data_IF_413128370689
#
_entry.id   IF_413128370689
#
_cell.length_a   1.000
_cell.length_b   1.000
_cell.length_c   1.000
_cell.angle_alpha   90.00
_cell.angle_beta   90.00
_cell.angle_gamma   90.00
#
_symmetry.space_group_name_H-M   'P 1'
#
loop_
_entity.id
_entity.type
_entity.pdbx_description
1 polymer ?
#
# COMPACT_ATOMS: atom_id res chain seq x y z
N UNK A 1 -0.58 1.17 4.03
CA UNK A 1 -0.64 1.45 5.44
C UNK A 1 -1.17 3.20 5.14
N UNK A 2 -1.28 3.49 4.08
CA UNK A 2 -1.97 5.15 3.43
C UNK A 2 -3.31 4.69 3.62
N UNK A 3 -3.68 3.70 3.12
CA UNK A 3 -5.10 3.06 2.91
C UNK A 3 -5.98 2.50 4.24
N UNK A 4 -5.19 1.88 5.58
CA UNK A 4 -5.61 1.89 6.38
C UNK A 4 -6.30 2.94 6.98
N UNK A 5 -5.57 4.17 7.03
CA UNK A 5 -5.90 5.08 7.67
C UNK A 5 -6.81 6.26 6.81
N UNK A 6 -7.07 6.19 5.84
CA UNK A 6 -7.69 6.88 4.57
C UNK A 6 -9.61 5.87 4.97
N UNK A 7 -9.37 4.64 5.12
CA UNK A 7 -11.04 4.01 5.06
C UNK A 7 -11.32 3.90 6.22
N UNK A 8 -10.96 4.32 7.73
CA UNK A 8 -11.77 4.63 8.89
C UNK A 8 -12.46 6.11 8.58
N UNK A 9 -11.30 7.00 7.98
CA UNK A 9 -12.06 8.56 7.22
C UNK A 9 -13.52 8.45 6.76
N UNK A 10 -13.08 7.30 5.25
CA UNK A 10 -13.73 7.28 4.37
C UNK A 10 -15.26 6.12 5.43
N UNK A 11 -14.91 5.39 6.42
CA UNK A 11 -16.40 4.65 6.38
C UNK A 11 -17.02 5.72 7.81
N UNK A 12 -16.10 6.93 8.11
CA UNK A 12 -16.82 8.12 9.10
C UNK A 12 -17.16 8.87 7.83
N UNK A 13 -17.22 9.05 6.77
CA UNK A 13 -17.23 10.14 5.62
C UNK A 13 -18.96 9.16 5.27
N UNK A 14 -19.14 8.20 4.92
CA UNK A 14 -20.22 7.23 4.55
C UNK A 14 -21.42 6.91 5.03
N UNK A 15 -21.12 6.47 6.15
CA UNK A 15 -22.21 6.38 7.05
C UNK A 15 -22.57 4.96 7.36
N UNK A 16 -21.52 4.33 6.25
CA UNK A 16 -21.36 2.58 6.38
C UNK A 16 -21.40 2.12 7.44
N UNK A 17 -22.33 1.63 8.75
CA UNK A 17 -21.94 1.18 9.92
C UNK A 17 -21.70 -0.13 9.70
N UNK A 18 -19.93 -0.45 9.88
CA UNK A 18 -19.41 -1.46 10.02
C UNK A 18 -20.04 -2.03 11.58
N UNK A 19 -20.93 -2.72 11.10
CA UNK A 19 -21.86 -3.50 12.55
C UNK A 19 -20.97 -4.35 13.83
N UNK A 20 -19.50 -3.31 14.56
CA UNK A 20 -19.24 -4.24 15.10
C UNK A 20 -19.77 -4.78 16.06
N UNK A 21 -19.62 -6.39 15.96
CA UNK A 21 -19.90 -6.89 17.05
C UNK A 21 -19.01 -7.07 18.02
N UNK A 22 -19.78 -7.09 19.53
CA UNK A 22 -18.78 -6.59 20.65
C UNK A 22 -17.79 -8.17 20.55
N UNK A 23 -16.58 -8.71 20.49
CA UNK A 23 -16.17 -9.58 21.05
C UNK A 23 -15.74 -9.90 22.25
N UNK A 24 -16.43 -10.26 22.86
CA UNK A 24 -16.08 -10.57 24.46
C UNK A 24 -15.83 -12.45 24.26
N UNK A 25 -14.40 -12.52 24.22
CA UNK A 25 -13.84 -13.79 24.11
C UNK A 25 -12.83 -13.67 25.55
N UNK A 26 -12.91 -14.58 26.16
CA UNK A 26 -12.03 -14.08 27.59
C UNK A 26 -10.47 -14.66 27.15
N UNK A 27 -9.61 -13.88 26.98
CA UNK A 27 -8.11 -14.32 27.10
C UNK A 27 -7.62 -15.21 28.44
N UNK A 28 -7.57 -16.54 27.45
CA UNK A 28 -6.93 -17.63 28.45
C UNK A 28 -5.35 -17.26 27.35
N UNK A 29 -4.71 -17.38 28.52
CA UNK A 29 -2.97 -17.55 28.42
C UNK A 29 -2.87 -19.06 27.76
N UNK A 30 -2.82 -19.83 26.20
CA UNK A 30 -1.92 -20.50 26.00
C UNK A 30 -0.70 -20.48 25.43
N UNK A 31 0.12 -21.29 26.25
CA UNK A 31 1.82 -21.56 26.19
C UNK A 31 1.88 -21.23 24.47
N UNK A 32 3.14 -20.54 24.01
CA UNK A 32 3.85 -20.70 23.46
C UNK A 32 4.73 -21.99 23.04
N UNK A 33 3.90 -22.78 22.48
CA UNK A 33 5.09 -24.32 22.16
C UNK A 33 4.53 -24.78 20.67
N UNK A 34 5.11 -25.03 20.08
CA UNK A 34 5.91 -25.74 18.86
C UNK A 34 4.89 -25.05 17.50
N UNK A 35 5.42 -24.22 16.97
CA UNK A 35 5.11 -23.87 15.38
C UNK A 35 6.12 -24.85 14.54
N UNK A 36 5.29 -25.63 14.20
CA UNK A 36 6.24 -27.03 13.18
C UNK A 36 6.17 -25.79 11.87
N UNK A 37 7.10 -26.41 11.60
CA UNK A 37 7.74 -26.67 10.07
C UNK A 37 6.64 -26.71 9.03
N UNK A 38 5.50 -26.23 8.75
CA UNK A 38 4.66 -26.12 7.47
C UNK A 38 4.62 -25.38 6.38
N UNK A 39 5.33 -25.69 5.26
CA UNK A 39 5.06 -24.95 3.86
C UNK A 39 3.56 -25.26 3.19
N UNK A 40 2.79 -24.38 3.28
CA UNK A 40 1.82 -24.72 3.14
C UNK A 40 1.72 -25.29 1.47
N UNK A 41 0.50 -25.79 1.02
CA UNK A 41 0.40 -26.50 -0.54
C UNK A 41 0.99 -25.61 -1.46
N UNK A 42 1.40 -24.01 -1.15
CA UNK A 42 1.58 -23.14 -2.37
C UNK A 42 2.53 -22.76 -2.21
N UNK A 43 3.53 -23.47 -0.89
CA UNK A 43 5.22 -23.11 -0.97
C UNK A 43 5.01 -22.04 -0.27
N UNK A 44 4.38 -20.93 0.07
CA UNK A 44 4.37 -20.26 1.15
C UNK A 44 4.62 -20.65 2.58
N UNK A 45 4.77 -19.20 3.03
CA UNK A 45 5.14 -19.87 4.60
C UNK A 45 3.94 -19.65 5.48
N UNK A 46 3.31 -20.72 6.39
CA UNK A 46 2.05 -20.26 7.25
C UNK A 46 2.61 -19.30 8.18
N UNK A 47 1.87 -17.78 8.01
CA UNK A 47 1.78 -17.43 9.25
C UNK A 47 0.36 -16.98 9.92
N UNK A 48 0.66 -16.97 11.30
CA UNK A 48 -0.54 -16.85 12.20
C UNK A 48 -1.65 -15.83 11.85
N UNK A 49 -2.71 -16.33 11.80
CA UNK A 49 -4.06 -15.70 11.20
C UNK A 49 -3.93 -14.02 11.43
N UNK A 50 -3.80 -13.80 13.20
CA UNK A 50 -3.50 -12.40 13.57
C UNK A 50 -2.48 -11.60 12.88
N UNK A 51 -1.72 -11.85 12.43
CA UNK A 51 -0.49 -11.27 12.17
C UNK A 51 -1.28 -11.24 10.51
N UNK A 52 -1.24 -12.11 9.68
CA UNK A 52 -1.55 -12.28 7.98
C UNK A 52 -2.55 -11.16 7.96
N UNK A 53 -4.07 -11.25 9.36
CA UNK A 53 -4.95 -9.98 9.05
C UNK A 53 -4.05 -8.71 8.60
N UNK A 54 -3.23 -8.45 9.69
CA UNK A 54 -2.70 -7.40 9.51
C UNK A 54 -1.53 -6.48 8.52
N UNK A 55 -0.73 -7.81 7.85
CA UNK A 55 0.15 -7.40 6.96
C UNK A 55 -0.18 -7.82 6.27
N UNK A 56 -1.26 -8.59 5.34
CA UNK A 56 -1.55 -8.90 4.45
C UNK A 56 -1.64 -11.01 3.85
N UNK A 57 -1.31 -11.37 3.07
CA UNK A 57 -1.28 -12.61 2.47
C UNK A 57 0.40 -12.95 2.35
N UNK A 58 0.92 -14.11 2.71
CA UNK A 58 2.17 -13.95 2.19
C UNK A 58 2.38 -14.52 0.95
N UNK A 59 3.52 -13.61 -0.15
CA UNK A 59 3.48 -14.73 -1.57
C UNK A 59 4.07 -16.11 -1.31
N UNK A 60 3.51 -17.20 -2.62
CA UNK A 60 3.11 -18.00 -2.72
C UNK A 60 4.11 -18.58 -3.60
N UNK A 61 5.60 -18.18 -3.41
CA UNK A 61 7.00 -18.79 -4.14
C UNK A 61 7.57 -19.09 -3.13
N UNK A 62 8.28 -20.46 -3.17
CA UNK A 62 8.67 -21.15 -2.00
C UNK A 62 10.33 -20.44 -2.31
N UNK A 63 10.58 -20.45 -3.45
CA UNK A 63 11.98 -19.98 -4.19
C UNK A 63 12.29 -18.85 -3.69
N UNK A 64 11.77 -17.92 -3.62
CA UNK A 64 11.85 -16.36 -3.33
C UNK A 64 11.32 -15.84 -1.94
N UNK A 65 10.68 -17.12 -1.34
CA UNK A 65 10.38 -16.95 0.16
C UNK A 65 11.78 -17.53 0.65
N UNK A 66 12.79 -18.71 0.44
CA UNK A 66 13.43 -18.99 0.69
C UNK A 66 14.97 -17.94 0.70
N UNK A 67 14.74 -17.69 -0.65
CA UNK A 67 15.84 -16.57 -1.04
C UNK A 67 15.67 -15.82 -0.01
N UNK A 68 14.91 -13.89 0.28
CA UNK A 68 14.88 -13.70 1.01
C UNK A 68 15.12 -14.04 2.17
N UNK A 69 14.34 -15.14 3.14
CA UNK A 69 15.19 -15.41 4.32
C UNK A 69 16.66 -15.89 4.32
N UNK A 70 17.26 -16.41 3.46
CA UNK A 70 18.56 -16.93 3.76
C UNK A 70 19.25 -15.55 3.46
N UNK A 71 19.29 -13.92 2.84
CA UNK A 71 19.61 -12.63 3.00
C UNK A 71 19.28 -12.38 4.31
N UNK A 72 18.09 -12.51 4.94
CA UNK A 72 18.12 -11.85 6.20
C UNK A 72 18.85 -12.46 7.89
N UNK A 73 18.43 -13.86 7.38
CA UNK A 73 19.17 -14.92 8.49
C UNK A 73 21.01 -14.01 8.45
N UNK A 74 21.42 -14.30 6.97
CA UNK A 74 22.80 -13.52 7.24
C UNK A 74 23.05 -12.70 7.86
N UNK A 75 22.02 -11.51 7.81
CA UNK A 75 22.29 -10.18 8.35
C UNK A 75 22.07 -10.11 10.11
N UNK A 76 20.77 -11.58 10.17
CA UNK A 76 20.66 -11.86 11.61
C UNK A 76 21.83 -12.11 12.26
N UNK A 77 22.81 -13.41 11.85
CA UNK A 77 24.16 -13.73 12.58
C UNK A 77 24.97 -12.69 12.38
N UNK A 78 24.85 -11.59 12.19
CA UNK A 78 25.77 -10.22 12.46
C UNK A 78 24.76 -9.12 13.58
N UNK A 79 23.91 -9.44 13.84
CA UNK A 79 23.41 -8.55 14.97
C UNK A 79 23.53 -8.93 16.23
N UNK A 80 23.43 -9.79 16.35
CA UNK A 80 23.90 -10.14 18.03
C UNK A 80 22.68 -10.23 18.83
N UNK A 81 21.10 -10.31 17.89
CA UNK A 81 20.08 -10.33 18.41
C UNK A 81 19.92 -11.73 19.11
N UNK A 82 19.32 -11.73 20.37
CA UNK A 82 18.67 -13.47 20.60
C UNK A 82 17.04 -13.11 19.96
N UNK A 83 17.27 -14.92 20.22
CA UNK A 83 15.54 -14.98 19.37
C UNK A 83 15.78 -15.44 18.02
N UNK A 84 14.65 -16.23 17.36
CA UNK A 84 14.74 -16.82 16.07
C UNK A 84 13.62 -15.50 15.65
N UNK A 85 14.21 -15.02 14.55
CA UNK A 85 13.52 -14.11 13.62
C UNK A 85 13.63 -15.05 12.12
N UNK A 86 11.89 -14.04 11.78
CA UNK A 86 11.99 -15.05 10.05
C UNK A 86 11.33 -13.86 9.56
N UNK A 87 11.99 -13.92 8.26
CA UNK A 87 12.05 -13.02 6.93
C UNK A 87 11.14 -13.52 5.57
N UNK A 88 10.11 -12.92 5.55
CA UNK A 88 8.80 -13.09 4.60
C UNK A 88 8.53 -12.06 3.46
N UNK A 89 8.14 -12.34 2.19
CA UNK A 89 7.78 -11.73 1.57
C UNK A 89 5.82 -11.97 1.26
N UNK A 90 5.56 -10.43 1.71
CA UNK A 90 4.15 -10.07 0.74
C UNK A 90 3.44 -10.15 -0.31
N UNK A 91 2.73 -11.00 -0.29
CA UNK A 91 1.69 -10.72 -2.24
C UNK A 91 1.36 -9.34 -1.72
N UNK A 92 1.59 -8.45 -2.12
CA UNK A 92 1.44 -6.74 -1.99
C UNK A 92 2.35 -6.03 -3.08
N UNK A 93 1.64 -5.52 -4.11
CA UNK A 93 2.05 -4.86 -5.20
C UNK A 93 2.75 -3.22 -4.91
N UNK A 94 2.60 -2.70 -3.54
CA UNK A 94 3.12 -1.24 -2.75
C UNK A 94 5.03 -1.81 -2.88
N UNK A 95 5.26 -1.53 -2.73
CA UNK A 95 6.91 -1.20 -1.85
C UNK A 95 6.84 -0.47 -0.95
N UNK A 96 7.11 -1.55 0.03
CA UNK A 96 7.64 -1.97 1.64
C UNK A 96 7.94 -2.70 2.27
N UNK A 97 8.69 -2.42 3.00
CA UNK A 97 8.94 -3.55 4.28
C UNK A 97 8.69 -2.86 5.72
N UNK A 98 8.68 -3.82 6.39
CA UNK A 98 8.14 -3.51 7.86
C UNK A 98 8.55 -4.93 9.13
N UNK A 99 8.48 -4.63 10.25
CA UNK A 99 8.77 -5.37 11.09
C UNK A 99 7.98 -5.81 12.10
N UNK A 100 7.10 -6.39 12.41
CA UNK A 100 6.05 -7.04 13.39
C UNK A 100 6.75 -8.56 14.58
N UNK A 101 6.54 -8.15 15.18
CA UNK A 101 7.04 -9.51 16.14
C UNK A 101 8.28 -10.23 16.13
N UNK A 102 8.69 -11.17 15.67
CA UNK A 102 9.40 -11.80 15.41
C UNK A 102 9.90 -11.94 13.87
N UNK A 103 8.88 -11.01 12.99
CA UNK A 103 8.71 -11.09 11.09
C UNK A 103 9.71 -9.73 10.73
N UNK A 104 10.12 -10.35 9.70
CA UNK A 104 10.60 -8.54 9.03
C UNK A 104 10.00 -9.19 7.32
N UNK A 105 8.70 -8.20 7.04
CA UNK A 105 8.23 -8.33 6.08
C UNK A 105 8.88 -7.27 4.98
N UNK A 106 8.99 -7.94 3.99
CA UNK A 106 9.26 -7.29 2.13
C UNK A 106 8.09 -7.67 1.37
N UNK A 107 7.38 -6.36 0.69
CA UNK A 107 6.54 -6.54 -0.53
C UNK A 107 7.24 -6.96 -1.82
N UNK A 108 6.30 -7.26 -2.78
CA UNK A 108 6.85 -8.00 -4.00
C UNK A 108 7.15 -6.62 -4.41
N UNK A 109 5.96 -5.63 -4.70
CA UNK A 109 6.49 -3.96 -4.84
C UNK A 109 7.49 -3.29 -4.43
N UNK A 110 8.72 -3.46 -3.38
CA UNK A 110 9.65 -3.18 -3.03
C UNK A 110 10.67 -4.22 -4.00
N UNK A 111 10.43 -5.33 -3.72
CA UNK A 111 11.62 -6.11 -4.60
C UNK A 111 12.03 -5.96 -5.88
N UNK A 112 10.03 -5.70 -5.91
CA UNK A 112 10.64 -5.22 -7.75
C UNK A 112 11.04 -3.92 -8.15
N UNK A 113 11.42 -3.26 -7.16
CA UNK A 113 12.08 -1.68 -7.39
C UNK A 113 13.33 -1.97 -7.40
N UNK A 114 14.17 -2.90 -6.38
CA UNK A 114 15.43 -2.92 -5.81
C UNK A 114 16.25 -3.51 -7.43
N UNK A 115 17.40 -3.09 -7.28
CA UNK A 115 18.27 -3.79 -8.08
C UNK A 115 19.24 -4.94 -7.78
N UNK A 116 19.64 -5.05 -6.75
CA UNK A 116 20.41 -6.58 -6.36
C UNK A 116 19.92 -6.69 -4.97
N UNK A 117 20.75 -7.67 -4.25
CA UNK A 117 21.39 -8.30 -2.68
C UNK A 117 21.07 -7.45 -1.79
N UNK A 118 22.34 -6.92 -2.14
CA UNK A 118 22.52 -5.60 -1.18
C UNK A 118 21.15 -4.46 -0.81
N UNK A 119 20.21 -4.11 -1.96
CA UNK A 119 19.75 -3.26 -1.31
C UNK A 119 18.65 -4.26 -1.13
N UNK A 120 18.15 -5.23 -1.09
CA UNK A 120 17.44 -5.64 -0.48
C UNK A 120 17.98 -6.18 1.01
N UNK A 121 19.67 -6.21 1.24
CA UNK A 121 19.88 -6.04 2.70
C UNK A 121 20.03 -5.37 3.39
N UNK A 122 19.50 -4.10 2.39
CA UNK A 122 19.63 -2.80 3.49
C UNK A 122 18.65 -2.42 3.77
N UNK A 123 17.23 -3.10 3.18
CA UNK A 123 16.03 -2.93 3.64
C UNK A 123 15.93 -3.83 4.84
N UNK A 124 16.01 -5.07 4.69
CA UNK A 124 16.05 -6.05 5.81
C UNK A 124 17.03 -5.53 7.04
N UNK A 125 18.08 -4.97 6.84
CA UNK A 125 19.05 -4.48 7.71
C UNK A 125 18.54 -3.55 8.39
N UNK A 126 17.91 -2.28 7.96
CA UNK A 126 16.90 -1.06 8.51
C UNK A 126 15.68 -1.84 9.16
N UNK A 127 15.36 -2.82 9.04
CA UNK A 127 13.56 -3.42 9.73
C UNK A 127 14.51 -4.06 10.59
N UNK A 128 15.70 -4.76 10.88
CA UNK A 128 16.75 -5.50 12.20
C UNK A 128 17.00 -4.28 13.54
N UNK A 129 17.42 -2.51 12.51
CA UNK A 129 17.64 -1.91 13.21
C UNK A 129 16.40 -1.53 13.97
N UNK A 130 15.55 -1.21 13.82
CA UNK A 130 14.00 -1.27 14.48
C UNK A 130 13.37 -1.99 15.00
N UNK A 131 13.61 -3.08 15.41
CA UNK A 131 13.73 -4.45 15.87
C UNK A 131 14.43 -4.38 16.96
N UNK A 132 15.98 -4.55 17.25
CA UNK A 132 17.05 -4.48 18.12
C UNK A 132 16.64 -3.39 19.03
N UNK A 133 16.20 -2.10 18.65
CA UNK A 133 16.07 -0.66 19.35
C UNK A 133 14.50 -0.64 20.21
N UNK A 134 13.43 -1.94 19.44
CA UNK A 134 12.27 -1.54 19.94
C UNK A 134 11.61 -0.53 19.56
N UNK A 135 12.20 0.43 18.32
CA UNK A 135 11.33 1.72 18.02
C UNK A 135 9.75 1.44 18.08
N UNK A 136 9.33 0.36 17.78
CA UNK A 136 7.77 0.48 17.57
C UNK A 136 7.05 0.28 19.02
N UNK A 137 7.82 -0.19 19.86
CA UNK A 137 6.87 -0.34 21.50
C UNK A 137 7.20 1.03 21.94
N UNK A 138 8.59 2.16 21.93
CA UNK A 138 8.53 3.46 22.18
C UNK A 138 7.63 4.32 22.00
N UNK A 139 7.72 3.95 20.39
CA UNK A 139 6.92 4.88 19.58
C UNK A 139 4.97 5.06 20.14
N UNK A 140 4.85 3.80 20.49
CA UNK A 140 3.32 3.67 21.16
C UNK A 140 3.66 3.60 22.41
N UNK A 141 4.74 3.67 23.81
CA UNK A 141 4.33 4.44 25.29
C UNK A 141 4.23 6.03 25.03
N UNK A 142 5.07 6.46 23.79
CA UNK A 142 5.30 8.14 23.57
C UNK A 142 4.08 8.22 23.44
N UNK A 143 3.03 7.52 22.37
CA UNK A 143 2.06 8.27 21.82
C UNK A 143 1.16 7.99 22.88
N UNK A 144 0.98 6.94 23.81
CA UNK A 144 0.11 7.12 24.70
C UNK A 144 -0.13 7.91 26.04
N UNK A 145 1.80 8.23 26.28
CA UNK A 145 2.32 9.66 27.09
C UNK A 145 1.33 10.54 26.75
N UNK A 146 1.42 10.99 25.40
CA UNK A 146 0.83 12.41 25.31
C UNK A 146 -0.42 12.54 25.03
N UNK A 147 -1.03 11.23 24.88
CA UNK A 147 -2.95 11.05 25.03
C UNK A 147 -2.88 11.38 26.56
N UNK A 148 -2.02 10.64 27.56
CA UNK A 148 -2.46 10.71 28.77
C UNK A 148 -2.73 11.87 29.20
N UNK A 149 -1.03 12.87 28.93
CA UNK A 149 -1.42 14.23 29.07
C UNK A 149 -2.08 15.58 28.96
N UNK A 150 -2.66 15.16 27.68
CA UNK A 150 -3.98 15.87 27.08
C UNK A 150 -4.95 15.58 27.79
N UNK A 151 -5.41 14.17 28.07
CA UNK A 151 -6.75 14.33 29.09
C UNK A 151 -6.48 14.78 30.27
N UNK A 152 -5.09 14.51 30.85
CA UNK A 152 -5.11 15.18 32.34
C UNK A 152 -5.27 17.04 31.90
N UNK A 153 -4.89 17.54 30.95
CA UNK A 153 -4.40 19.02 30.72
C UNK A 153 -6.23 19.30 30.12
N UNK A 154 -6.84 18.91 30.01
CA UNK A 154 -8.68 18.47 29.65
C UNK A 154 -9.44 18.90 31.24
N UNK A 155 -8.92 17.78 31.77
CA UNK A 155 -9.52 17.79 33.22
C UNK A 155 -8.96 18.79 34.17
N UNK A 156 -7.81 19.50 34.11
CA UNK A 156 -7.67 19.91 34.91
C UNK A 156 -7.79 21.85 34.63
N UNK A 157 -7.99 21.71 33.48
CA UNK A 157 -8.22 23.19 33.60
C UNK A 157 -9.56 23.07 32.71
N UNK A 158 -10.66 22.24 32.87
CA UNK A 158 -11.64 22.07 32.25
C UNK A 158 -12.53 22.52 31.05
N UNK A 159 -11.27 22.40 29.92
CA UNK A 159 -11.26 22.41 28.81
C UNK A 159 -10.73 22.07 27.92
N UNK A 160 -11.58 21.04 27.07
CA UNK A 160 -11.36 19.96 26.14
C UNK A 160 -10.21 20.71 25.03
N UNK A 161 -10.45 22.36 25.02
CA UNK A 161 -9.62 22.75 23.79
C UNK A 161 -8.15 22.76 24.35
N UNK A 162 -7.58 22.74 25.33
CA UNK A 162 -6.39 22.65 25.76
C UNK A 162 -5.97 21.47 26.00
N UNK A 163 -6.70 20.21 26.23
CA UNK A 163 -6.48 19.20 26.05
C UNK A 163 -6.23 18.52 24.51
N UNK A 164 -6.79 19.17 23.62
CA UNK A 164 -6.40 18.90 21.99
C UNK A 164 -5.38 19.77 21.79
N UNK A 165 -4.73 20.79 21.98
CA UNK A 165 -3.62 21.54 21.93
C UNK A 165 -2.52 20.46 22.44
N UNK A 166 -2.46 19.81 24.02
CA UNK A 166 -1.47 19.34 24.03
C UNK A 166 -1.16 18.11 23.47
N UNK A 167 -2.42 17.32 22.93
CA UNK A 167 -2.86 15.94 21.93
C UNK A 167 -1.69 16.57 20.71
N UNK A 168 -2.36 17.95 19.67
CA UNK A 168 -1.87 18.07 18.62
C UNK A 168 0.00 18.45 18.94
N UNK A 169 0.22 19.55 19.84
CA UNK A 169 1.72 19.83 20.18
C UNK A 169 2.50 18.47 20.69
N UNK A 170 1.77 17.35 21.47
CA UNK A 170 2.62 16.35 21.31
C UNK A 170 2.86 15.44 20.70
N UNK A 171 1.79 15.24 19.50
CA UNK A 171 1.95 14.60 18.47
C UNK A 171 3.08 14.80 17.17
N UNK A 172 3.06 16.46 17.13
CA UNK A 172 3.83 16.94 16.34
C UNK A 172 4.92 16.80 16.78
N UNK A 173 5.43 17.01 18.49
CA UNK A 173 6.85 16.19 18.78
C UNK A 173 7.46 15.01 18.11
N UNK A 174 6.41 14.21 18.34
CA UNK A 174 6.56 12.45 17.89
C UNK A 174 7.23 12.56 16.66
N UNK A 175 6.68 13.17 15.61
CA UNK A 175 7.53 13.36 14.50
C UNK A 175 8.87 13.67 14.23
N UNK A 176 9.52 14.37 15.36
CA UNK A 176 10.72 14.84 15.18
C UNK A 176 11.49 13.70 16.07
N UNK A 177 11.02 12.53 17.16
CA UNK A 177 11.48 11.61 17.81
C UNK A 177 11.27 10.38 16.61
N UNK A 178 10.33 10.44 15.68
CA UNK A 178 10.56 9.42 14.96
C UNK A 178 11.68 9.69 13.58
N UNK A 179 12.03 10.76 13.20
CA UNK A 179 13.42 10.34 12.81
C UNK A 179 14.60 10.39 13.03
N UNK A 180 14.29 10.83 14.57
CA UNK A 180 15.91 10.66 14.85
C UNK A 180 15.76 8.81 14.87
N UNK A 181 14.71 8.29 15.34
CA UNK A 181 14.71 6.04 15.15
C UNK A 181 14.76 6.17 13.73
N UNK A 182 14.52 7.16 12.55
CA UNK A 182 15.00 6.85 11.38
C UNK A 182 16.41 6.63 11.16
N UNK A 183 17.26 7.69 11.49
CA UNK A 183 18.83 7.87 11.47
C UNK A 183 19.25 6.91 12.29
N UNK A 184 18.67 6.27 13.44
CA UNK A 184 19.45 5.07 13.99
C UNK A 184 19.03 4.09 13.65
N UNK A 185 18.08 3.43 12.67
CA UNK A 185 17.68 2.52 12.54
C UNK A 185 18.68 2.37 10.69
N UNK A 186 18.92 3.50 9.71
CA UNK A 186 19.81 3.52 8.73
C UNK A 186 21.43 2.98 9.48
N UNK A 187 22.13 3.67 10.51
CA UNK A 187 23.21 3.79 11.09
C UNK A 187 23.48 2.00 11.56
N UNK A 188 22.54 1.34 12.20
CA UNK A 188 22.63 0.04 12.46
C UNK A 188 22.15 -0.63 11.07
N UNK A 189 21.47 -0.49 10.01
CA UNK A 189 21.60 -1.25 9.42
C UNK A 189 22.48 -1.59 8.41
N UNK A 190 22.78 0.01 8.12
CA UNK A 190 24.12 -0.30 7.82
C UNK A 190 25.66 -1.30 7.94
N UNK A 191 25.57 -0.80 9.57
CA UNK A 191 26.96 -1.57 10.10
C UNK A 191 26.59 -3.43 9.94
N UNK A 192 25.44 -3.39 10.12
CA UNK A 192 24.65 -5.02 9.51
C UNK A 192 25.50 -5.51 8.21
N UNK A 193 24.83 -4.49 7.26
CA UNK A 193 25.19 -4.76 5.81
C UNK A 193 26.25 -4.94 5.46
N UNK A 194 27.48 -3.73 5.85
CA UNK A 194 29.14 -4.13 5.77
C UNK A 194 29.45 -5.28 6.42
N UNK A 195 28.92 -5.58 7.74
CA UNK A 195 29.22 -6.78 8.42
C UNK A 195 29.25 -8.00 8.08
N UNK A 196 28.15 -8.02 7.19
CA UNK A 196 27.78 -9.27 6.15
C UNK A 196 27.78 -9.58 4.88
N UNK A 197 29.28 -8.37 4.61
CA UNK A 197 29.98 -8.67 3.47
C UNK A 197 28.86 -7.90 2.26
N UNK A 198 28.42 -6.90 2.26
CA UNK A 198 27.62 -5.81 1.17
C UNK A 198 28.09 -4.87 0.96
N UNK A 199 28.22 -4.21 -0.20
CA UNK A 199 28.28 -2.89 -0.15
C UNK A 199 27.68 -1.97 0.52
N UNK A 200 28.35 -0.26 1.55
CA UNK A 200 27.79 -0.04 2.23
C UNK A 200 26.59 1.26 1.87
N UNK A 201 27.15 1.56 0.28
CA UNK A 201 26.37 2.61 -0.32
C UNK A 201 25.08 1.83 -0.63
N UNK A 202 24.67 0.62 -0.85
CA UNK A 202 23.46 0.22 -1.03
C UNK A 202 22.09 0.83 -0.10
N UNK A 203 22.61 1.00 1.15
CA UNK A 203 21.87 1.62 2.37
C UNK A 203 21.36 3.41 1.39
N UNK A 204 21.93 3.97 1.00
CA UNK A 204 21.94 4.89 0.03
C UNK A 204 21.07 4.81 -1.26
N UNK A 205 21.45 3.65 -1.74
CA UNK A 205 20.76 3.61 -3.01
C UNK A 205 19.35 3.00 -2.87
N UNK A 206 18.76 2.34 -1.69
CA UNK A 206 18.22 2.06 -1.08
C UNK A 206 17.05 3.46 -0.71
N UNK A 207 16.95 4.24 -0.22
CA UNK A 207 16.79 5.05 0.39
C UNK A 207 16.15 6.60 -1.25
N UNK A 208 17.25 6.31 -1.72
CA UNK A 208 16.39 7.00 -3.17
C UNK A 208 16.23 6.48 -3.64
N UNK A 209 15.90 5.28 -4.00
CA UNK A 209 14.73 4.44 -5.01
C UNK A 209 13.35 4.33 -4.22
N UNK A 210 13.45 4.18 -2.39
CA UNK A 210 12.04 5.26 -2.17
C UNK A 210 11.81 6.18 -2.72
N UNK A 211 12.73 6.81 -2.39
CA UNK A 211 11.96 8.40 -2.37
C UNK A 211 11.64 8.81 -4.36
N UNK A 212 12.12 8.46 -5.36
CA UNK A 212 11.91 7.79 -6.47
C UNK A 212 10.34 7.28 -7.06
N UNK A 213 9.93 6.57 -6.50
CA UNK A 213 8.93 5.59 -6.57
C UNK A 213 7.83 6.51 -5.79
N UNK A 214 8.29 6.80 -4.46
CA UNK A 214 7.04 8.26 -4.46
C UNK A 214 7.00 9.60 -4.99
N UNK A 215 7.93 9.90 -5.66
CA UNK A 215 7.74 11.53 -6.12
C UNK A 215 7.02 10.27 -7.82
N UNK A 216 7.27 9.19 -8.12
CA UNK A 216 6.56 9.03 -9.31
C UNK A 216 4.53 8.62 -9.15
N UNK A 217 4.85 7.94 -7.96
CA UNK A 217 3.11 7.67 -6.86
C UNK A 217 2.74 9.59 -7.65
N UNK A 218 3.44 10.40 -6.95
CA UNK A 218 3.10 12.18 -7.09
C UNK A 218 2.70 12.31 -8.11
N UNK A 219 3.75 11.97 -9.39
CA UNK A 219 3.16 12.37 -10.74
C UNK A 219 2.40 11.56 -11.24
N UNK A 220 1.90 10.76 -10.83
CA UNK A 220 0.79 10.21 -11.18
C UNK A 220 -0.26 10.53 -11.15
N UNK A 221 -0.82 11.11 -9.32
CA UNK A 221 -1.86 11.88 -9.02
C UNK A 221 -1.74 13.43 -9.48
N UNK A 222 -0.72 13.32 -10.39
CA UNK A 222 -0.73 14.71 -10.78
C UNK A 222 -0.15 15.96 -9.93
N UNK A 223 0.46 15.39 -9.09
CA UNK A 223 1.27 16.51 -7.89
C UNK A 223 2.35 16.96 -8.26
N UNK A 224 3.28 17.67 -7.77
CA UNK A 224 4.37 18.08 -8.41
C UNK A 224 5.23 16.50 -7.04
N UNK A 225 6.41 16.51 -8.05
CA UNK A 225 7.02 15.32 -7.17
C UNK A 225 8.10 15.72 -6.25
N UNK A 226 8.46 16.85 -6.35
CA UNK A 226 9.37 17.43 -5.24
C UNK A 226 8.56 17.95 -4.02
N UNK A 227 7.00 17.59 -3.58
CA UNK A 227 6.27 17.44 -2.61
C UNK A 227 6.56 16.22 -1.69
N UNK A 228 7.23 14.93 -1.82
CA UNK A 228 7.68 13.63 -1.23
C UNK A 228 8.49 14.49 -0.31
N UNK A 229 9.12 15.63 -0.37
CA UNK A 229 10.52 15.91 0.58
C UNK A 229 9.64 16.94 1.75
N UNK A 230 8.53 17.28 1.34
CA UNK A 230 7.48 17.92 1.93
C UNK A 230 6.32 17.25 3.12
N UNK A 231 6.05 16.33 2.33
CA UNK A 231 4.83 15.80 3.12
C UNK A 231 5.44 14.12 3.76
N UNK A 232 6.40 14.48 4.50
CA UNK A 232 7.14 12.65 4.94
C UNK A 232 6.35 12.40 6.39
N UNK A 233 5.26 13.68 6.62
CA UNK A 233 4.81 13.36 7.64
C UNK A 233 3.43 12.38 7.46
N UNK A 234 3.45 11.51 6.53
CA UNK A 234 1.86 10.31 6.20
C UNK A 234 3.02 9.14 6.10
N UNK A 235 4.61 8.97 5.66
CA UNK A 235 5.14 8.05 5.09
C UNK A 235 5.25 6.96 6.38
N UNK A 236 6.08 6.37 6.52
CA UNK A 236 6.32 5.34 6.88
C UNK A 236 7.96 5.33 7.65
N UNK A 237 8.38 5.80 6.90
CA UNK A 237 9.79 6.23 6.91
C UNK A 237 10.45 7.33 6.42
N UNK A 238 9.61 8.43 7.26
CA UNK A 238 9.78 9.97 6.92
C UNK A 238 11.41 10.34 6.46
N UNK A 239 11.47 11.63 5.94
CA UNK A 239 12.52 12.04 5.78
C UNK A 239 13.86 11.68 5.20
N UNK A 240 13.30 11.32 3.62
CA UNK A 240 14.69 10.69 2.84
C UNK A 240 15.88 11.54 2.28
N UNK A 241 15.90 12.69 2.53
CA UNK A 241 16.84 13.60 2.16
C UNK A 241 17.95 13.84 3.54
N UNK A 242 17.16 13.68 4.61
CA UNK A 242 17.87 14.17 5.54
C UNK A 242 18.94 12.62 6.49
N UNK A 243 18.10 11.87 5.75
CA UNK A 243 18.70 10.10 6.00
C UNK A 243 20.08 10.00 4.82
N UNK A 244 19.84 10.57 3.23
CA UNK A 244 20.93 10.70 2.72
C UNK A 244 22.20 11.37 3.27
N UNK A 245 21.82 12.43 3.25
CA UNK A 245 22.74 13.43 4.52
C UNK A 245 23.29 12.92 5.30
N UNK A 246 22.83 12.21 6.12
CA UNK A 246 23.37 11.68 7.34
C UNK A 246 24.36 10.22 7.14
N UNK A 247 23.93 9.74 6.06
CA UNK A 247 25.20 8.74 5.87
C UNK A 247 26.31 9.22 5.18
N UNK A 248 26.14 10.23 4.44
CA UNK A 248 27.43 10.78 3.53
C UNK A 248 28.38 11.07 4.05
N UNK A 249 28.51 11.00 6.07
CA UNK A 249 29.02 11.54 6.69
C UNK A 249 29.79 10.33 7.58
N UNK A 250 29.52 9.05 7.24
CA UNK A 250 29.50 7.52 7.16
C UNK A 250 30.87 6.80 6.66
N UNK A 251 31.65 6.02 7.17
CA UNK A 251 32.71 5.63 6.60
C UNK A 251 32.29 4.64 6.20
N UNK A 252 31.69 3.53 6.69
CA UNK A 252 31.03 2.30 5.81
C UNK A 252 30.22 2.48 5.10
N UNK A 253 29.35 3.88 5.08
CA UNK A 253 28.58 4.14 3.86
C UNK A 253 29.23 3.85 2.37
N UNK A 254 30.70 3.72 2.28
CA UNK A 254 31.78 3.88 1.01
C UNK A 254 32.58 2.51 1.06
N UNK A 255 31.92 1.23 2.22
CA UNK A 255 32.77 0.57 1.64
C UNK A 255 32.31 -0.49 0.69
N UNK A 256 33.71 -0.97 0.61
CA UNK A 256 33.29 -2.06 -1.01
C UNK A 256 32.25 -3.15 -0.51
N UNK A 257 31.91 -3.64 -0.80
CA UNK A 257 30.95 -5.15 -1.34
C UNK A 257 30.57 -5.60 -2.28
N UNK A 258 29.91 -6.91 -1.68
CA UNK A 258 29.02 -7.37 -2.55
C UNK A 258 27.65 -7.23 -3.02
N UNK A 259 27.09 -7.12 -4.47
CA UNK A 259 25.99 -6.78 -4.35
C UNK A 259 25.32 -7.75 -5.07
N UNK A 260 25.30 -8.84 -5.39
CA UNK A 260 25.27 -9.97 -5.58
C UNK A 260 24.00 -9.74 -7.13
N UNK A 261 23.99 -9.14 -7.88
CA UNK A 261 23.11 -8.26 -8.31
C UNK A 261 22.54 -9.54 -9.19
N UNK A 262 23.01 -10.32 -10.32
CA UNK A 262 22.67 -11.44 -11.11
C UNK A 262 21.85 -12.73 -9.91
N UNK A 263 22.16 -12.92 -8.50
CA UNK A 263 21.34 -13.88 -8.35
C UNK A 263 20.00 -13.22 -7.96
N UNK A 264 20.14 -11.94 -7.92
CA UNK A 264 18.92 -11.06 -6.96
C UNK A 264 17.86 -10.81 -8.27
N UNK A 265 18.28 -11.06 -9.60
CA UNK A 265 17.80 -10.68 -10.73
C UNK A 265 17.09 -11.91 -10.81
N UNK A 266 17.47 -12.92 -11.09
CA UNK A 266 17.00 -14.21 -11.53
C UNK A 266 15.89 -14.65 -10.27
N UNK A 267 16.02 -14.21 -8.84
CA UNK A 267 15.47 -14.61 -7.92
C UNK A 267 13.91 -13.94 -7.76
N UNK A 268 13.83 -12.45 -8.54
CA UNK A 268 12.57 -11.95 -9.03
C UNK A 268 12.24 -12.16 -10.32
N UNK A 269 12.89 -12.86 -11.36
CA UNK A 269 12.61 -13.24 -12.66
C UNK A 269 11.05 -13.72 -12.95
N UNK A 270 10.17 -13.22 -13.17
CA UNK A 270 8.82 -13.96 -13.26
C UNK A 270 7.99 -13.26 -11.84
N UNK A 271 8.04 -12.68 -11.41
CA UNK A 271 7.37 -12.37 -9.73
C UNK A 271 6.35 -11.83 -10.19
N UNK A 272 5.10 -12.04 -9.85
CA UNK A 272 3.55 -11.30 -10.10
C UNK A 272 4.16 -9.32 -9.64
N UNK A 273 4.00 -8.41 -10.33
CA UNK A 273 3.80 -7.06 -10.05
C UNK A 273 2.42 -6.07 -9.67
N UNK A 274 1.57 -7.03 -9.85
CA UNK A 274 0.17 -6.50 -9.84
C UNK A 274 -0.81 -7.45 -8.31
N UNK A 275 -1.93 -7.24 -8.17
CA UNK A 275 -2.57 -7.10 -7.09
C UNK A 275 -2.89 -9.34 -7.63
N UNK A 276 -3.41 -9.70 -6.28
CA UNK A 276 -3.72 -11.23 -6.96
C UNK A 276 -5.09 -11.19 -7.34
N UNK A 277 -5.37 -12.16 -8.23
CA UNK A 277 -6.90 -12.73 -8.70
C UNK A 277 -7.77 -12.31 -8.20
N UNK A 278 -8.15 -12.95 -6.69
CA UNK A 278 -9.26 -12.45 -5.65
C UNK A 278 -9.34 -11.28 -5.30
N UNK A 279 -8.53 -9.72 -5.99
CA UNK A 279 -8.64 -8.65 -5.36
C UNK A 279 -9.26 -8.16 -6.61
N UNK A 280 -8.54 -8.81 -7.83
CA UNK A 280 -8.90 -7.55 -9.28
C UNK A 280 -7.87 -7.49 -9.58
N UNK A 281 -8.04 -6.36 -10.82
CA UNK A 281 -6.83 -5.68 -11.40
C UNK A 281 -7.00 -4.48 -12.16
N UNK A 282 -6.57 -3.79 -11.40
CA UNK A 282 -6.86 -2.40 -12.32
C UNK A 282 -5.63 -1.99 -13.36
N UNK A 283 -6.22 -1.85 -14.82
CA UNK A 283 -5.77 -1.10 -15.65
C UNK A 283 -6.04 0.02 -16.43
N UNK A 284 -4.93 1.04 -16.35
CA UNK A 284 -5.38 2.32 -15.93
C UNK A 284 -6.19 2.70 -15.14
N UNK A 285 -7.08 2.96 -15.76
CA UNK A 285 -8.58 3.68 -14.77
C UNK A 285 -9.71 2.71 -15.30
N UNK A 286 -9.15 1.36 -15.26
CA UNK A 286 -10.26 0.27 -15.19
C UNK A 286 -9.97 -0.42 -14.26
N UNK A 287 -11.53 -1.08 -13.33
CA UNK A 287 -10.87 -2.05 -13.08
C UNK A 287 -11.55 -3.34 -13.11
N UNK A 288 -11.38 -4.30 -12.95
CA UNK A 288 -11.55 -5.84 -13.85
C UNK A 288 -11.05 -6.79 -12.49
N UNK A 289 -12.19 -7.76 -12.06
CA UNK A 289 -11.78 -8.76 -11.22
C UNK A 289 -12.74 -10.09 -11.64
N UNK A 290 -11.50 -10.94 -11.99
CA UNK A 290 -12.04 -11.91 -12.73
C UNK A 290 -12.81 -12.95 -12.12
N UNK A 291 -12.33 -12.73 -11.01
CA UNK A 291 -13.61 -14.28 -10.33
C UNK A 291 -14.72 -13.81 -9.74
N UNK A 292 -15.03 -12.70 -9.56
CA UNK A 292 -16.52 -11.87 -9.42
C UNK A 292 -16.67 -11.54 -10.37
N UNK A 293 -16.37 -11.60 -11.72
CA UNK A 293 -16.85 -11.32 -13.45
C UNK A 293 -17.28 -9.89 -13.36
N UNK A 294 -16.68 -8.37 -12.57
CA UNK A 294 -16.90 -7.58 -12.84
C UNK A 294 -16.07 -6.25 -13.59
N UNK A 295 -16.29 -5.26 -13.60
CA UNK A 295 -15.47 -4.08 -14.16
C UNK A 295 -16.52 -2.81 -14.02
N UNK A 296 -15.58 -1.73 -13.99
CA UNK A 296 -15.87 -1.06 -14.27
C UNK A 296 -14.71 0.06 -14.38
N UNK A 297 -14.85 1.65 -15.42
CA UNK A 297 -14.29 2.38 -15.61
C UNK A 297 -14.47 4.00 -15.17
N UNK A 298 -13.11 4.26 -14.31
CA UNK A 298 -13.29 5.90 -13.43
C UNK A 298 -13.21 7.05 -14.75
N UNK A 299 -12.80 7.66 -14.37
CA UNK A 299 -13.09 8.54 -15.33
C UNK A 299 -11.37 8.94 -15.08
N UNK A 300 -10.64 9.69 -16.58
CA UNK A 300 -9.29 9.46 -17.15
C UNK A 300 -8.41 9.89 -16.22
N UNK A 301 -9.15 11.04 -15.78
CA UNK A 301 -7.76 11.71 -14.15
C UNK A 301 -8.10 10.95 -13.02
N UNK A 302 -8.15 10.44 -13.10
CA UNK A 302 -8.45 8.94 -11.85
C UNK A 302 -7.15 7.95 -11.45
N UNK A 303 -6.92 7.95 -10.71
CA UNK A 303 -6.04 7.21 -10.26
C UNK A 303 -6.49 6.08 -9.10
N UNK A 304 -6.82 4.68 -9.81
CA UNK A 304 -7.31 3.44 -9.13
C UNK A 304 -6.39 2.92 -7.90
N UNK A 305 -6.89 2.98 -6.85
CA UNK A 305 -5.73 1.95 -5.77
C UNK A 305 -7.08 0.60 -5.20
N UNK A 306 -6.42 -0.35 -5.87
CA UNK A 306 -7.49 -1.73 -5.05
C UNK A 306 -6.79 -2.09 -3.55
N UNK A 307 -7.52 -2.25 -2.84
CA UNK A 307 -7.23 -2.93 -1.55
C UNK A 307 -7.91 -4.38 -1.67
N UNK A 308 -7.94 -5.41 -0.03
CA UNK A 308 -8.86 -6.13 -0.23
C UNK A 308 -10.25 -5.59 0.44
N UNK A 309 -10.24 -4.37 1.18
CA UNK A 309 -11.38 -3.79 1.10
C UNK A 309 -12.23 -2.67 -0.20
N UNK A 310 -11.82 -2.83 -0.95
CA UNK A 310 -12.39 -2.48 -2.08
C UNK A 310 -11.69 -1.86 -3.12
N UNK A 311 -11.92 -1.17 -3.98
CA UNK A 311 -11.12 -0.21 -4.61
C UNK A 311 -11.34 1.80 -4.43
N UNK A 312 -10.57 2.29 -4.28
CA UNK A 312 -10.11 3.27 -3.94
C UNK A 312 -9.90 4.34 -5.27
N UNK A 313 -10.55 5.47 -5.83
CA UNK A 313 -10.60 6.45 -7.07
C UNK A 313 -10.35 7.50 -6.24
N UNK A 314 -9.09 8.40 -6.82
CA UNK A 314 -8.34 9.85 -6.04
C UNK A 314 -8.64 10.66 -7.88
N UNK A 315 -9.80 11.57 -7.94
CA UNK A 315 -9.36 12.41 -8.95
C UNK A 315 -8.34 13.35 -8.58
N UNK A 316 -7.88 14.09 -9.89
CA UNK A 316 -7.08 15.29 -9.68
C UNK A 316 -7.59 16.34 -8.60
N UNK A 317 -8.90 16.90 -8.93
CA UNK A 317 -9.35 17.49 -8.02
C UNK A 317 -9.67 17.19 -7.07
N UNK A 318 -9.78 16.24 -6.42
CA UNK A 318 -9.53 15.40 -5.20
C UNK A 318 -11.04 15.17 -4.73
N UNK A 319 -11.83 14.56 -5.83
CA UNK A 319 -12.99 13.90 -5.88
C UNK A 319 -12.36 12.34 -5.64
N UNK A 320 -13.48 11.76 -5.24
CA UNK A 320 -13.30 10.21 -4.41
C UNK A 320 -14.51 9.55 -4.70
N UNK A 321 -13.76 8.25 -5.49
CA UNK A 321 -14.77 7.27 -5.90
C UNK A 321 -14.47 5.92 -5.19
N UNK A 322 -15.35 5.43 -4.01
CA UNK A 322 -14.95 4.15 -3.51
C UNK A 322 -15.88 3.15 -4.17
N UNK A 323 -15.26 2.07 -4.30
CA UNK A 323 -15.86 1.05 -4.86
C UNK A 323 -15.73 -0.30 -3.96
N UNK A 324 -17.22 -1.21 -3.55
CA UNK A 324 -16.89 -2.80 -2.95
C UNK A 324 -18.13 -3.20 -3.15
N UNK A 325 -18.14 -4.42 -2.84
CA UNK A 325 -19.00 -5.56 -3.23
C UNK A 325 -19.12 -6.59 -1.87
N UNK A 326 -20.30 -6.45 -1.31
CA UNK A 326 -20.91 -7.42 -0.24
C UNK A 326 -22.23 -8.40 -0.47
N UNK A 327 -21.47 -9.86 -0.11
CA UNK A 327 -22.81 -10.66 0.53
C UNK A 327 -23.80 -11.21 1.79
N UNK A 328 -23.73 -9.40 1.90
CA UNK A 328 -24.77 -9.25 3.38
C UNK A 328 -26.42 -9.03 2.46
N UNK A 329 -27.28 -9.87 2.97
CA UNK A 329 -28.52 -10.26 2.50
C UNK A 329 -29.32 -8.83 2.69
N UNK A 330 -29.33 -7.99 1.02
CA UNK A 330 -30.08 -7.16 1.23
C UNK A 330 -31.53 -6.95 0.26
N UNK A 331 -32.61 -7.67 1.48
CA UNK A 331 -34.05 -8.40 1.21
C UNK A 331 -34.55 -7.12 0.41
N UNK A 332 -35.81 -7.26 -0.35
CA UNK A 332 -36.52 -6.05 -1.14
C UNK A 332 -35.73 -5.65 -2.35
N UNK A 333 -36.38 -4.32 -2.40
CA UNK A 333 -35.46 -3.58 -3.93
C UNK A 333 -34.25 -2.32 -3.14
N UNK A 334 -33.31 -2.39 -3.86
CA UNK A 334 -32.36 -1.29 -3.79
C UNK A 334 -31.99 -0.19 -3.03
N UNK A 335 -33.48 0.64 -3.67
CA UNK A 335 -34.15 1.81 -3.27
C UNK A 335 -34.42 1.68 -1.91
N UNK A 336 -35.11 0.91 -1.42
CA UNK A 336 -36.07 0.71 -0.07
C UNK A 336 -34.75 -0.02 0.71
N UNK A 337 -33.86 -0.65 0.77
CA UNK A 337 -32.50 -0.71 1.53
C UNK A 337 -32.43 0.46 1.54
N UNK A 338 -31.66 0.97 0.32
CA UNK A 338 -31.22 2.31 0.98
C UNK A 338 -31.85 3.64 1.58
N UNK A 339 -33.18 3.45 1.50
CA UNK A 339 -33.88 4.37 2.48
C UNK A 339 -34.22 4.08 3.70
N UNK A 340 -33.95 3.15 4.15
CA UNK A 340 -34.48 2.20 5.43
C UNK A 340 -33.04 2.30 6.00
N UNK A 341 -31.92 2.04 5.47
CA UNK A 341 -30.43 0.96 6.28
C UNK A 341 -29.86 2.62 6.37
N UNK A 342 -29.27 2.47 5.04
CA UNK A 342 -28.56 4.62 4.98
C UNK A 342 -28.67 5.72 6.15
N UNK A 343 -28.00 5.98 6.83
CA UNK A 343 -27.98 7.33 7.94
C UNK A 343 -26.71 8.18 7.33
N UNK A 344 -26.90 9.10 7.51
CA UNK A 344 -28.62 10.14 7.06
C UNK A 344 -29.33 9.67 6.17
N UNK A 345 -30.95 9.60 5.88
CA UNK A 345 -31.23 8.62 5.31
C UNK A 345 -31.60 9.55 3.96
N UNK A 346 -31.17 9.14 2.63
CA UNK A 346 -30.61 9.83 1.45
C UNK A 346 -31.81 10.22 0.90
N UNK A 347 -31.66 11.41 0.28
CA UNK A 347 -32.11 12.14 -0.49
C UNK A 347 -32.36 11.79 -2.12
N UNK A 348 -33.05 12.08 -3.24
CA UNK A 348 -33.19 11.87 -4.78
C UNK A 348 -33.18 10.13 -4.99
N UNK A 349 -33.40 9.20 -4.20
CA UNK A 349 -33.60 7.90 -3.92
C UNK A 349 -34.13 7.48 -5.33
N UNK A 350 -33.80 7.13 -6.76
CA UNK A 350 -34.13 6.39 -7.80
C UNK A 350 -34.13 5.22 -7.93
N UNK A 351 -34.95 3.84 -8.65
CA UNK A 351 -34.18 3.39 -8.94
C UNK A 351 -33.73 2.91 -10.53
N UNK A 352 -32.46 2.54 -10.40
CA UNK A 352 -32.58 2.31 -12.15
C UNK A 352 -31.79 0.80 -12.49
N UNK A 353 -31.28 0.85 -13.71
CA UNK A 353 -30.53 -0.37 -14.13
C UNK A 353 -29.61 0.27 -14.54
N UNK A 354 -28.80 -0.87 -14.70
CA UNK A 354 -26.90 -0.80 -14.69
C UNK A 354 -26.53 -2.71 -15.32
N UNK A 355 -26.20 -2.63 -16.50
CA UNK A 355 -25.59 -3.91 -16.93
C UNK A 355 -27.07 -5.11 -16.76
N UNK A 356 -28.14 -4.67 -17.39
CA UNK A 356 -29.22 -5.04 -16.95
C UNK A 356 -29.88 -5.64 -15.88
N UNK A 357 -28.90 -4.96 -14.65
CA UNK A 357 -29.48 -5.87 -13.55
C UNK A 357 -30.21 -4.16 -12.23
N UNK A 358 -30.70 -4.67 -11.62
CA UNK A 358 -31.33 -3.53 -10.64
C UNK A 358 -30.05 -3.33 -9.95
N UNK A 359 -30.62 -1.80 -10.37
CA UNK A 359 -29.69 -0.47 -9.35
C UNK A 359 -30.73 0.55 -8.65
N UNK A 360 -29.52 1.22 -7.75
CA UNK A 360 -30.16 1.89 -7.12
C UNK A 360 -29.62 3.05 -6.75
N UNK A 361 -29.49 4.94 -7.14
CA UNK A 361 -29.06 5.84 -6.56
C UNK A 361 -29.37 6.62 -5.88
N UNK A 362 -28.78 7.38 -5.05
CA UNK A 362 -29.10 7.89 -3.78
C UNK A 362 -28.41 9.40 -3.76
N UNK A 363 -28.72 10.48 -3.20
CA UNK A 363 -27.89 11.73 -2.82
C UNK A 363 -27.96 11.83 -1.03
N UNK A 364 -26.23 11.73 -0.39
CA UNK A 364 -26.44 12.46 0.75
C UNK A 364 -27.27 13.74 0.87
N UNK A 365 -28.56 14.15 2.11
CA UNK A 365 -28.72 15.20 2.75
C UNK A 365 -28.03 16.26 2.62
N UNK A 366 -28.31 17.70 2.24
CA UNK A 366 -27.54 18.64 1.88
C UNK A 366 -27.66 19.40 3.55
N UNK A 367 -26.22 19.72 4.27
CA UNK A 367 -26.40 20.33 5.45
C UNK A 367 -26.48 19.46 6.51
N UNK A 368 -25.96 17.82 6.34
CA UNK A 368 -25.57 16.87 7.17
C UNK A 368 -24.12 17.19 7.60
N UNK A 369 -23.96 17.72 8.99
CA UNK A 369 -22.54 18.39 9.64
C UNK A 369 -21.77 17.85 9.37
N UNK A 370 -21.08 17.40 8.12
CA UNK A 370 -19.68 16.83 8.10
C UNK A 370 -18.55 17.66 7.36
N UNK A 371 -19.21 19.05 6.33
CA UNK A 371 -17.89 20.04 5.83
C UNK A 371 -18.05 19.46 3.94
N UNK A 372 -19.04 18.63 3.99
CA UNK A 372 -18.31 17.11 3.22
C UNK A 372 -18.62 18.03 1.67
N UNK A 373 -18.61 17.96 0.35
CA UNK A 373 -18.99 18.31 -0.71
C UNK A 373 -20.22 17.27 -0.69
N UNK A 374 -20.37 17.14 -2.48
CA UNK A 374 -21.73 16.21 -2.88
C UNK A 374 -21.25 14.86 -2.81
N UNK A 375 -22.15 14.11 -1.88
CA UNK A 375 -22.12 12.75 -2.03
C UNK A 375 -23.29 12.48 -2.70
N UNK A 376 -23.25 10.55 -3.50
CA UNK A 376 -23.69 10.13 -3.98
C UNK A 376 -23.95 8.39 -3.83
N UNK A 377 -24.71 7.55 -3.48
CA UNK A 377 -24.69 6.40 -3.62
C UNK A 377 -24.91 5.99 -4.52
N UNK A 378 -24.19 4.97 -5.16
CA UNK A 378 -24.73 3.85 -6.33
C UNK A 378 -24.55 2.72 -6.22
N UNK A 379 -25.60 1.88 -6.03
CA UNK A 379 -25.44 0.65 -5.91
C UNK A 379 -26.04 -0.49 -6.46
N UNK A 380 -25.61 -1.83 -6.91
CA UNK A 380 -25.90 -2.74 -8.11
C UNK A 380 -26.20 -3.88 -7.54
N UNK A 381 -26.95 -4.89 -7.90
CA UNK A 381 -27.54 -6.28 -8.02
C UNK A 381 -26.63 -7.02 -9.19
N UNK A 382 -25.20 -8.23 -8.19
CA UNK A 382 -24.66 -8.88 -9.51
C UNK A 382 -24.56 -10.29 -8.63
N UNK A 383 -25.53 -10.88 -8.78
CA UNK A 383 -25.83 -12.56 -8.92
C UNK A 383 -26.38 -12.53 -6.79
N UNK A 384 -25.47 -13.07 -5.92
CA UNK A 384 -25.95 -13.13 -4.96
C UNK A 384 -24.99 -11.77 -4.10
N UNK A 385 -24.90 -11.09 -4.59
CA UNK A 385 -24.13 -9.55 -4.01
C UNK A 385 -24.73 -8.25 -4.42
N UNK A 386 -24.21 -7.24 -3.27
CA UNK A 386 -24.76 -5.97 -3.77
C UNK A 386 -23.22 -5.20 -3.64
N UNK A 387 -22.64 -4.41 -5.30
CA UNK A 387 -21.58 -4.05 -5.48
C UNK A 387 -22.23 -2.07 -5.16
N UNK A 388 -21.66 -1.32 -5.02
CA UNK A 388 -21.98 -0.41 -4.42
C UNK A 388 -20.21 0.39 -4.78
N UNK A 389 -21.04 2.03 -5.50
CA UNK A 389 -19.97 2.70 -5.06
C UNK A 389 -20.52 4.02 -4.18
N UNK A 390 -19.28 4.48 -3.66
CA UNK A 390 -19.45 5.92 -2.70
C UNK A 390 -18.82 7.03 -3.20
N UNK A 391 -19.30 7.56 -3.90
CA UNK A 391 -18.86 8.83 -4.72
C UNK A 391 -18.63 10.87 -3.75
N UNK A 392 -17.50 11.07 -3.98
CA UNK A 392 -17.49 12.55 -3.10
C UNK A 392 -16.83 13.01 -4.08
N UNK A 393 -17.56 14.58 -4.18
CA UNK A 393 -16.51 15.21 -5.28
C UNK A 393 -17.24 17.11 -4.59
N UNK A 394 -15.99 17.93 -4.28
CA UNK A 394 -16.32 19.14 -3.40
C UNK A 394 -15.50 20.50 -4.20
N UNK A 395 -15.50 21.25 -3.90
CA UNK A 395 -15.37 22.54 -4.76
C UNK A 395 -16.31 23.39 -5.70
N UNK A 396 -15.84 24.16 -6.24
CA UNK A 396 -16.67 24.69 -6.69
C UNK A 396 -17.69 24.14 -8.08
N UNK A 397 -17.02 23.34 -8.92
CA UNK A 397 -17.41 22.51 -9.91
C UNK A 397 -17.74 21.17 -9.30
N UNK A 398 -18.19 20.92 -7.73
CA UNK A 398 -18.85 19.47 -7.72
C UNK A 398 -20.14 19.14 -8.17
N UNK A 399 -21.50 20.37 -8.19
CA UNK A 399 -22.36 19.78 -8.85
C UNK A 399 -22.21 18.68 -10.39
N UNK A 400 -20.96 19.35 -10.94
CA UNK A 400 -20.75 18.80 -12.38
C UNK A 400 -20.02 17.61 -12.01
N UNK A 401 -19.30 17.54 -11.08
CA UNK A 401 -17.55 16.66 -11.52
C UNK A 401 -18.78 15.38 -10.37
N UNK A 402 -19.94 15.10 -9.63
CA UNK A 402 -20.30 14.21 -9.16
C UNK A 402 -21.19 13.58 -10.42
N UNK A 403 -21.56 14.06 -11.02
CA UNK A 403 -22.30 13.72 -12.59
C UNK A 403 -21.11 12.79 -13.65
N UNK A 404 -20.48 13.22 -13.37
CA UNK A 404 -18.98 12.60 -14.13
C UNK A 404 -18.56 11.13 -13.14
N UNK A 405 -18.83 11.20 -11.96
CA UNK A 405 -18.78 10.58 -10.94
C UNK A 405 -19.96 8.86 -11.06
N UNK A 406 -21.13 9.78 -11.01
CA UNK A 406 -22.21 8.62 -11.65
C UNK A 406 -22.18 7.94 -12.59
N UNK A 407 -21.89 8.71 -13.73
CA UNK A 407 -21.97 8.37 -15.04
C UNK A 407 -20.75 7.07 -15.12
N UNK A 408 -19.31 7.52 -14.95
CA UNK A 408 -18.65 6.25 -14.51
C UNK A 408 -18.94 4.89 -12.97
N UNK A 409 -19.65 5.22 -12.36
CA UNK A 409 -20.38 4.17 -11.78
C UNK A 409 -21.47 3.46 -12.71
N UNK A 410 -22.05 4.20 -13.61
CA UNK A 410 -23.00 3.36 -14.88
C UNK A 410 -22.03 2.68 -15.73
N UNK A 411 -21.02 2.64 -15.58
CA UNK A 411 -19.81 1.52 -16.55
C UNK A 411 -19.87 0.46 -15.97
N UNK A 412 -20.11 0.33 -14.54
CA UNK A 412 -20.36 -1.16 -14.12
C UNK A 412 -20.62 -1.92 -15.19
N UNK A 413 -20.06 -3.00 -15.08
CA UNK A 413 -20.51 -4.04 -16.23
C UNK A 413 -20.23 -5.57 -15.43
N UNK A 414 -21.10 -7.08 -16.09
CA UNK A 414 -20.44 -8.12 -16.03
C UNK A 414 -19.40 -8.39 -17.03
N UNK A 415 -18.59 -9.23 -17.10
CA UNK A 415 -17.11 -9.20 -17.12
C UNK A 415 -17.77 -10.72 -18.11
N UNK A 416 -17.59 -11.31 -19.73
CA UNK A 416 -17.99 -12.82 -19.86
C UNK A 416 -17.04 -13.44 -18.99
N UNK A 417 -17.21 -15.08 -19.38
CA UNK A 417 -16.00 -15.74 -19.02
C UNK A 417 -14.65 -15.48 -20.20
N UNK A 418 -14.84 -15.48 -21.29
CA UNK A 418 -13.68 -15.03 -22.34
C UNK A 418 -12.51 -14.14 -21.59
N UNK A 419 -13.50 -13.08 -21.32
CA UNK A 419 -12.97 -11.47 -21.00
C UNK A 419 -12.42 -12.04 -19.54
N UNK A 420 -12.89 -12.80 -18.29
CA UNK A 420 -12.87 -12.78 -17.13
C UNK A 420 -11.38 -13.80 -17.02
N UNK A 421 -10.99 -15.27 -18.37
CA UNK A 421 -10.52 -16.04 -18.50
C UNK A 421 -8.78 -15.51 -18.88
N UNK A 422 -9.07 -14.32 -19.54
CA UNK A 422 -7.90 -13.66 -20.11
C UNK A 422 -7.23 -12.31 -19.14
N UNK A 423 -7.58 -12.20 -17.65
CA UNK A 423 -7.59 -11.18 -17.28
C UNK A 423 -5.83 -12.28 -16.10
N UNK A 424 -4.81 -11.68 -16.08
CA UNK A 424 -3.59 -12.25 -15.71
C UNK A 424 -2.59 -11.65 -15.06
N UNK A 425 -2.17 -11.44 -13.74
CA UNK A 425 -1.47 -10.56 -13.77
C UNK A 425 -0.01 -10.25 -14.23
N UNK A 426 0.22 -9.29 -13.89
CA UNK A 426 1.25 -8.47 -15.10
C UNK A 426 2.78 -9.57 -13.88
N UNK A 427 3.76 -9.51 -15.10
CA UNK A 427 4.79 -10.10 -14.39
C UNK A 427 5.56 -9.24 -14.87
N UNK A 428 6.94 -9.52 -14.03
CA UNK A 428 8.50 -8.67 -14.16
C UNK A 428 9.22 -9.72 -14.79
N UNK A 429 10.04 -9.41 -15.85
CA UNK A 429 11.08 -10.08 -16.43
C UNK A 429 12.02 -9.04 -16.07
N UNK A 430 12.71 -9.87 -16.67
CA UNK A 430 14.66 -9.27 -16.20
C UNK A 430 15.03 -9.81 -17.95
N UNK A 431 15.78 -9.19 -18.80
CA UNK A 431 16.08 -9.41 -20.22
C UNK A 431 17.08 -8.38 -20.39
N UNK A 432 17.84 -8.98 -21.56
CA UNK A 432 19.07 -8.62 -21.90
C UNK A 432 18.57 -7.60 -23.09
N UNK A 433 18.62 -6.51 -22.99
CA UNK A 433 18.41 -5.42 -23.85
C UNK A 433 18.64 -5.86 -25.48
N UNK A 434 19.72 -6.41 -25.72
CA UNK A 434 19.90 -6.87 -27.54
C UNK A 434 20.03 -6.00 -28.26
N UNK A 435 20.47 -4.64 -27.72
CA UNK A 435 20.38 -3.16 -28.92
C UNK A 435 19.10 -2.89 -28.70
N UNK A 436 17.77 -2.84 -28.45
CA UNK A 436 16.63 -2.16 -28.30
C UNK A 436 17.02 -0.55 -27.28
N UNK A 437 16.53 0.42 -27.81
CA UNK A 437 16.60 1.41 -26.92
C UNK A 437 15.78 1.28 -26.26
N UNK A 438 15.86 2.71 -24.65
CA UNK A 438 14.41 2.66 -23.63
C UNK A 438 13.11 3.19 -24.45
N UNK A 439 13.64 3.54 -25.68
CA UNK A 439 11.80 3.76 -26.20
C UNK A 439 11.18 2.57 -26.55
N UNK A 440 12.39 1.85 -27.05
CA UNK A 440 11.63 0.51 -27.81
C UNK A 440 11.07 -0.31 -26.85
N UNK A 441 11.66 -0.41 -25.54
CA UNK A 441 11.86 -1.40 -24.28
C UNK A 441 10.20 -0.69 -23.58
N UNK A 442 9.91 0.66 -23.64
CA UNK A 442 8.83 1.27 -22.75
C UNK A 442 7.71 0.93 -23.74
N UNK A 443 7.71 1.16 -24.90
CA UNK A 443 6.63 1.08 -25.50
C UNK A 443 6.09 -0.54 -25.26
N UNK A 444 7.09 -2.04 -25.10
CA UNK A 444 6.18 -2.90 -24.69
C UNK A 444 5.92 -3.24 -23.43
N UNK A 445 5.73 -1.92 -22.46
CA UNK A 445 5.32 -2.19 -21.33
C UNK A 445 3.51 -2.13 -21.21
N UNK A 446 2.75 -2.93 -20.73
CA UNK A 446 1.61 -3.10 -20.73
C UNK A 446 0.63 -2.28 -19.86
N UNK A 447 1.18 -0.61 -20.64
CA UNK A 447 0.53 0.33 -19.18
C UNK A 447 0.25 1.40 -20.44
N UNK A 448 -0.65 2.07 -20.29
CA UNK A 448 -1.59 3.39 -21.18
C UNK A 448 -0.77 4.79 -21.47
N UNK A 449 0.00 4.93 -19.73
CA UNK A 449 0.46 6.06 -19.83
C UNK A 449 2.18 5.66 -18.88
N UNK A 450 2.86 6.78 -19.03
CA UNK A 450 3.92 7.09 -18.54
C UNK A 450 4.78 6.13 -18.42
N UNK A 451 5.07 5.32 -19.64
CA UNK A 451 5.60 4.25 -19.97
C UNK A 451 7.49 4.42 -20.15
N UNK A 452 8.23 5.31 -20.30
CA UNK A 452 9.62 5.97 -19.94
C UNK A 452 9.48 5.73 -18.81
N UNK A 453 8.82 6.51 -18.05
CA UNK A 453 9.26 6.97 -16.37
C UNK A 453 8.82 5.90 -15.83
N UNK A 454 8.10 4.95 -16.05
CA UNK A 454 7.86 3.26 -15.59
C UNK A 454 9.17 2.40 -15.49
N UNK A 455 9.52 2.18 -16.80
CA UNK A 455 10.31 1.63 -17.00
C UNK A 455 11.47 2.47 -16.00
N UNK A 456 11.88 3.36 -16.44
CA UNK A 456 13.33 3.99 -15.73
C UNK A 456 13.35 3.81 -13.97
N UNK A 457 12.16 4.56 -13.41
CA UNK A 457 11.99 4.06 -12.02
C UNK A 457 12.21 2.49 -11.83
N UNK A 458 11.58 1.57 -12.42
CA UNK A 458 12.09 0.30 -12.22
C UNK A 458 13.05 -0.15 -12.33
N UNK A 459 14.10 0.21 -12.95
CA UNK A 459 15.25 0.48 -13.23
C UNK A 459 16.12 1.21 -12.21
N UNK A 460 15.62 1.93 -11.74
CA UNK A 460 16.73 2.80 -10.76
C UNK A 460 17.24 3.67 -11.30
N UNK A 461 16.87 4.18 -12.84
CA UNK A 461 18.01 5.02 -13.30
C UNK A 461 17.05 6.44 -13.72
N UNK A 462 18.34 7.52 -13.90
CA UNK A 462 17.52 8.63 -14.40
C UNK A 462 16.75 9.15 -15.63
N UNK A 463 17.67 8.35 -16.47
CA UNK A 463 17.33 8.42 -18.02
C UNK A 463 17.41 7.35 -18.89
N UNK A 464 17.58 7.33 -20.14
CA UNK A 464 17.44 6.40 -20.89
C UNK A 464 19.28 6.17 -21.33
N UNK A 465 20.06 6.91 -21.28
CA UNK A 465 21.63 6.72 -21.00
C UNK A 465 21.96 5.82 -20.16
N UNK A 466 21.72 5.93 -19.11
CA UNK A 466 22.16 5.14 -18.20
C UNK A 466 21.43 4.05 -18.42
N UNK A 467 20.09 3.53 -18.84
CA UNK A 467 18.99 2.49 -18.58
C UNK A 467 20.15 1.68 -20.33
N UNK A 468 20.50 2.33 -21.08
CA UNK A 468 21.13 1.55 -22.38
C UNK A 468 22.76 0.98 -21.39
N UNK A 469 23.08 1.24 -20.33
CA UNK A 469 24.53 1.18 -20.27
C UNK A 469 24.24 -0.38 -19.18
N UNK A 470 22.89 -0.84 -18.69
CA UNK A 470 22.96 -2.22 -18.09
C UNK A 470 22.77 -2.95 -18.91
N UNK A 471 23.36 -4.08 -18.25
CA UNK A 471 23.67 -5.50 -18.79
C UNK A 471 22.18 -6.11 -19.35
N UNK A 472 21.76 -6.00 -17.90
CA UNK A 472 20.57 -6.79 -17.86
C UNK A 472 19.03 -5.31 -17.37
N UNK A 473 17.93 -5.58 -18.00
CA UNK A 473 16.78 -4.49 -17.34
C UNK A 473 15.79 -5.56 -16.75
N UNK A 474 15.07 -5.03 -16.18
CA UNK A 474 13.68 -5.36 -15.72
C UNK A 474 12.62 -4.65 -16.58
N UNK A 475 11.67 -5.40 -16.99
CA UNK A 475 10.87 -5.01 -17.91
C UNK A 475 8.93 -5.55 -17.09
N UNK A 476 7.93 -5.71 -17.83
CA UNK A 476 6.74 -6.01 -17.17
C UNK A 476 6.19 -6.29 -18.42
N UNK A 477 5.65 -7.78 -18.29
CA UNK A 477 4.54 -8.07 -19.34
C UNK A 477 3.13 -8.55 -19.13
N UNK A 478 2.46 -8.87 -19.82
CA UNK A 478 1.09 -9.23 -19.77
C UNK A 478 1.16 -11.12 -18.97
#
# INVERSE_FOLDING_TARGET
MVFRRILPLIALLFGVAACTLPSNAPQTAASAAAAGQGAGQTGAPVLPREIEREVGPPYADAALQAYVDGVGQKLLAQAGMGGSYRFAVLDLPIANAHAMSNYVFVTRGLLASLDDEAELAAALGHELGHLGQHHAAQRARARQGVLDAAVEAAVVTGSPTVGRSVARDGLLALRRYSREQELEADRLGLSLLVRAGYRGDAMASLIEKLRRQSQFELQLMGEAPDSVDRRSATSTHPAPVERLTALEGIPEAQAPGATNRPAYLAAINGMSVDDAPEEGFVRDNKFLHPLLKIGFTAPRDFRLFNDQDGVLGVGRDHSLLFFSCTKEPMPGSLAEWMRNKLKPTPTDIQSAEIDDSEAAIGARPRGSDTGLGQVRYVMVRHGDQVCYFNLLSEGPDRDRRIEVLVAAARTFRTLSDAEAAALHPYRLRVITPNGASAAQLAQRLPYGDFKMERLLVLNGVDNAAELARLPQVKTIEP
#
